data_IF_082806236317
#
_entry.id   IF_082806236317
#
_cell.length_a   1.000
_cell.length_b   1.000
_cell.length_c   1.000
_cell.angle_alpha   90.00
_cell.angle_beta   90.00
_cell.angle_gamma   90.00
#
_symmetry.space_group_name_H-M   'P 1'
#
loop_
_entity.id
_entity.type
_entity.pdbx_description
1 polymer ?
#
# COMPACT_ATOMS: atom_id res chain seq x y z
N UNK A 1 20.46 64.92 -20.61
CA UNK A 1 19.54 63.96 -19.89
C UNK A 1 19.92 63.28 -18.79
N UNK A 2 20.17 62.98 -17.74
CA UNK A 2 20.94 61.55 -17.06
C UNK A 2 19.41 61.22 -16.12
N UNK A 3 19.49 59.99 -16.45
CA UNK A 3 18.31 58.92 -15.49
C UNK A 3 18.73 58.68 -14.58
N UNK A 4 18.04 59.31 -13.42
CA UNK A 4 18.55 59.11 -11.57
C UNK A 4 17.68 57.72 -11.29
N UNK A 5 17.96 56.87 -10.75
CA UNK A 5 18.25 55.31 -10.60
C UNK A 5 16.89 55.25 -8.94
N UNK A 6 15.74 54.71 -9.13
CA UNK A 6 14.69 54.88 -8.34
C UNK A 6 15.45 53.72 -7.14
N UNK A 7 15.48 54.80 -6.18
CA UNK A 7 16.31 54.12 -5.01
C UNK A 7 15.07 53.64 -3.99
N UNK A 8 14.59 52.40 -4.20
CA UNK A 8 14.45 51.59 -3.34
C UNK A 8 14.41 51.96 -1.47
N UNK A 9 13.28 52.37 -0.74
CA UNK A 9 13.19 52.74 0.29
C UNK A 9 13.72 51.19 1.43
N UNK A 10 14.57 51.68 2.14
CA UNK A 10 15.39 50.46 3.07
C UNK A 10 13.99 49.83 3.63
N UNK A 11 13.01 50.35 4.25
CA UNK A 11 11.49 49.55 4.88
C UNK A 11 11.03 49.00 3.76
N UNK A 12 10.87 48.96 2.47
CA UNK A 12 10.81 48.18 1.65
C UNK A 12 11.94 46.60 1.54
N UNK A 13 13.19 47.38 1.24
CA UNK A 13 13.77 45.75 1.62
C UNK A 13 13.26 44.92 2.71
N UNK A 14 13.33 45.39 3.84
CA UNK A 14 13.59 44.73 4.73
C UNK A 14 12.10 44.02 4.89
N UNK A 15 11.09 45.29 4.46
CA UNK A 15 9.33 44.04 4.28
C UNK A 15 9.63 42.52 3.03
N UNK A 16 10.60 42.76 2.21
CA UNK A 16 10.65 41.75 1.19
C UNK A 16 11.51 40.66 1.60
N UNK A 17 12.37 41.15 2.12
CA UNK A 17 12.97 40.23 3.05
C UNK A 17 12.33 39.21 4.17
N UNK A 18 11.76 39.93 4.82
CA UNK A 18 10.86 39.42 6.11
C UNK A 18 9.61 37.91 5.27
N UNK A 19 9.30 38.79 3.93
CA UNK A 19 8.09 38.03 3.50
C UNK A 19 8.68 36.46 2.56
N UNK A 20 10.09 36.98 2.16
CA UNK A 20 10.87 35.71 1.72
C UNK A 20 11.27 34.88 2.36
N UNK A 21 11.78 35.20 3.93
CA UNK A 21 12.50 34.81 4.85
C UNK A 21 11.02 33.37 5.23
N UNK A 22 9.82 34.30 5.49
CA UNK A 22 8.36 33.16 5.70
C UNK A 22 8.29 32.48 5.14
N UNK A 23 8.43 32.86 3.62
CA UNK A 23 7.63 31.37 2.27
C UNK A 23 8.80 30.76 2.49
N UNK A 24 10.17 30.48 2.75
CA UNK A 24 11.16 29.47 3.05
C UNK A 24 10.97 28.68 4.13
N UNK A 25 10.71 29.39 5.22
CA UNK A 25 10.15 28.43 6.57
C UNK A 25 8.95 28.15 6.74
N UNK A 26 7.69 28.27 5.66
CA UNK A 26 6.62 28.01 5.22
C UNK A 26 6.58 26.09 4.36
N UNK A 27 7.61 26.88 3.25
CA UNK A 27 8.20 25.99 2.47
C UNK A 27 8.97 24.54 3.12
N UNK A 28 9.65 25.09 4.00
CA UNK A 28 10.62 23.91 4.57
C UNK A 28 9.65 23.33 5.43
N UNK A 29 8.80 23.66 6.23
CA UNK A 29 7.31 23.09 7.30
C UNK A 29 6.79 21.85 6.07
N UNK A 30 6.54 22.74 5.02
CA UNK A 30 5.44 21.81 4.36
C UNK A 30 6.02 20.65 3.74
N UNK A 31 7.82 21.05 3.66
CA UNK A 31 8.21 19.45 3.21
C UNK A 31 8.82 19.18 4.29
N UNK A 32 9.05 18.91 5.62
CA UNK A 32 9.21 18.38 6.76
C UNK A 32 7.54 17.83 6.51
N UNK A 33 6.77 18.07 6.69
CA UNK A 33 5.01 17.90 7.01
C UNK A 33 4.61 16.61 5.83
N UNK A 34 5.36 16.70 4.76
CA UNK A 34 5.04 15.94 3.31
C UNK A 34 6.40 14.25 3.97
N UNK A 35 7.08 15.08 4.33
CA UNK A 35 7.92 13.85 4.84
C UNK A 35 7.94 12.67 5.79
N UNK A 36 6.96 13.44 6.86
CA UNK A 36 6.63 12.60 8.03
C UNK A 36 5.51 12.18 7.33
N UNK A 37 4.03 12.81 7.14
CA UNK A 37 3.07 12.15 6.46
C UNK A 37 3.24 10.63 6.19
N UNK A 38 4.46 10.38 5.74
CA UNK A 38 4.57 8.99 4.95
C UNK A 38 5.48 7.98 5.93
N UNK A 39 5.62 8.90 6.82
CA UNK A 39 7.02 8.12 7.62
C UNK A 39 6.29 7.78 9.21
N UNK A 40 5.04 8.01 9.58
CA UNK A 40 4.10 7.54 11.05
C UNK A 40 3.70 6.86 11.00
N UNK A 41 2.66 6.14 9.44
CA UNK A 41 2.84 4.80 9.09
C UNK A 41 3.57 3.85 9.41
N UNK A 42 4.86 3.97 8.95
CA UNK A 42 5.99 2.93 9.19
C UNK A 42 6.67 2.63 10.32
N UNK A 43 7.25 4.02 10.81
CA UNK A 43 7.79 3.83 12.64
C UNK A 43 6.80 2.62 13.41
N UNK A 44 5.72 2.82 13.47
CA UNK A 44 4.57 2.19 14.10
C UNK A 44 4.39 1.05 14.44
N UNK A 45 5.07 0.22 13.49
CA UNK A 45 4.80 -0.97 12.73
C UNK A 45 6.36 -2.04 12.91
N UNK A 46 7.26 -1.50 13.54
CA UNK A 46 8.69 -1.68 13.58
C UNK A 46 8.69 -3.30 14.41
N UNK A 47 7.70 -3.27 15.65
CA UNK A 47 7.61 -4.87 16.49
C UNK A 47 6.60 -5.13 16.27
N UNK A 48 5.48 -5.23 15.69
CA UNK A 48 4.57 -6.08 15.48
C UNK A 48 4.54 -6.21 14.08
N UNK A 49 3.93 -7.79 13.81
CA UNK A 49 3.72 -8.91 12.61
C UNK A 49 2.73 -7.72 11.83
N UNK A 50 3.31 -7.74 10.36
CA UNK A 50 1.81 -6.81 9.10
C UNK A 50 0.60 -7.84 9.57
N UNK A 51 0.00 -6.67 9.02
CA UNK A 51 -1.32 -7.32 9.45
C UNK A 51 -1.90 -8.16 8.30
N UNK A 52 -1.60 -7.41 6.90
CA UNK A 52 -2.22 -8.43 6.14
C UNK A 52 -0.56 -8.82 5.11
N UNK A 53 -1.02 -10.12 4.42
CA UNK A 53 -0.15 -10.53 3.51
C UNK A 53 -0.64 -10.72 2.29
N UNK A 54 0.29 -10.06 0.93
CA UNK A 54 -0.11 -10.54 -0.30
C UNK A 54 -0.48 -11.46 -0.80
N UNK A 55 -1.02 -12.16 -1.74
CA UNK A 55 -0.86 -13.75 -2.59
C UNK A 55 -1.71 -13.33 -3.74
N UNK A 56 -0.60 -13.83 -4.68
CA UNK A 56 -1.08 -13.75 -6.16
C UNK A 56 -0.15 -15.29 -6.61
N UNK A 57 -0.56 -15.50 -8.26
CA UNK A 57 -0.11 -16.17 -8.76
C UNK A 57 0.19 -15.27 -10.19
N UNK A 58 1.83 -15.69 -10.89
CA UNK A 58 1.62 -15.26 -12.47
C UNK A 58 2.85 -16.40 -13.33
N UNK A 59 2.38 -16.99 -14.04
CA UNK A 59 2.87 -18.11 -14.59
C UNK A 59 3.52 -17.56 -16.27
N UNK A 60 4.71 -18.20 -16.99
CA UNK A 60 4.83 -17.73 -18.25
C UNK A 60 5.58 -16.59 -18.56
N UNK A 61 5.80 -16.59 -19.71
CA UNK A 61 6.23 -15.13 -19.92
C UNK A 61 5.25 -14.20 -20.84
N UNK A 62 4.13 -13.80 -19.74
CA UNK A 62 3.34 -12.75 -20.00
C UNK A 62 3.73 -11.06 -19.35
N UNK A 63 4.27 -10.22 -20.25
CA UNK A 63 4.46 -9.20 -19.86
C UNK A 63 3.44 -8.08 -19.15
N UNK A 64 2.29 -8.53 -19.05
CA UNK A 64 1.37 -7.54 -18.85
C UNK A 64 0.93 -8.01 -17.51
N UNK A 65 0.93 -9.22 -17.41
CA UNK A 65 0.92 -9.89 -15.69
C UNK A 65 1.77 -9.29 -15.04
N UNK A 66 3.04 -8.94 -15.57
CA UNK A 66 4.34 -8.90 -14.21
C UNK A 66 4.16 -7.12 -14.43
N UNK A 67 3.56 -6.54 -15.32
CA UNK A 67 3.52 -4.83 -15.06
C UNK A 67 2.55 -4.90 -13.90
N UNK A 68 1.37 -5.69 -13.97
CA UNK A 68 0.60 -5.82 -12.96
C UNK A 68 0.80 -5.82 -11.51
N UNK A 69 1.85 -7.04 -11.63
CA UNK A 69 2.63 -7.15 -10.33
C UNK A 69 3.58 -6.14 -9.97
N UNK A 70 4.08 -5.22 -10.88
CA UNK A 70 4.70 -4.45 -10.64
C UNK A 70 3.86 -3.39 -9.27
N UNK A 71 2.83 -3.16 -9.98
CA UNK A 71 1.92 -2.45 -8.94
C UNK A 71 1.69 -2.36 -7.92
N UNK A 72 1.59 -4.10 -7.26
CA UNK A 72 1.51 -4.67 -6.09
C UNK A 72 2.72 -4.26 -5.19
N UNK A 73 4.25 -5.16 -5.88
CA UNK A 73 4.86 -4.96 -5.12
C UNK A 73 5.63 -3.47 -4.83
N UNK A 74 5.21 -2.38 -5.26
CA UNK A 74 5.78 -1.38 -5.19
C UNK A 74 4.63 -0.20 -3.79
N UNK A 75 3.31 -1.41 -3.80
CA UNK A 75 2.43 -0.89 -2.90
C UNK A 75 2.80 -1.54 -1.82
N UNK A 76 3.16 -2.69 -2.05
CA UNK A 76 3.89 -3.70 -0.69
C UNK A 76 5.19 -3.44 -0.23
N UNK A 77 5.77 -2.71 -0.66
CA UNK A 77 6.91 -2.07 -0.04
C UNK A 77 6.39 -0.83 0.30
N UNK A 78 5.69 0.18 0.52
CA UNK A 78 5.07 1.07 0.30
C UNK A 78 4.38 0.81 1.79
N UNK A 79 3.99 0.30 2.43
CA UNK A 79 2.83 -0.31 3.30
C UNK A 79 3.11 -1.20 4.57
N UNK A 80 4.58 -2.13 3.85
CA UNK A 80 5.37 -3.05 4.71
C UNK A 80 4.84 -4.49 4.33
N UNK A 81 3.93 -4.76 3.54
CA UNK A 81 2.78 -6.17 3.23
C UNK A 81 3.67 -6.98 2.83
N UNK A 82 4.07 -8.27 3.25
CA UNK A 82 4.79 -9.35 2.91
C UNK A 82 4.34 -10.05 1.50
N UNK A 83 4.65 -10.17 0.43
CA UNK A 83 3.90 -10.60 -0.63
C UNK A 83 4.21 -12.36 -1.21
N UNK A 84 3.34 -13.30 -1.60
CA UNK A 84 3.75 -14.49 -2.02
C UNK A 84 3.20 -13.78 -3.53
N UNK A 85 4.16 -14.39 -4.45
CA UNK A 85 4.09 -14.77 -5.47
C UNK A 85 4.27 -16.81 -6.18
N UNK A 86 3.26 -16.83 -6.56
CA UNK A 86 3.64 -18.34 -7.31
C UNK A 86 3.89 -17.87 -8.60
N UNK A 87 5.19 -18.58 -9.27
CA UNK A 87 5.61 -18.11 -10.37
C UNK A 87 5.78 -19.47 -11.11
N UNK A 88 5.10 -21.02 -10.33
CA UNK A 88 5.49 -22.44 -11.62
C UNK A 88 3.54 -22.75 -10.93
N UNK A 89 3.00 -23.24 -12.26
CA UNK A 89 1.66 -24.02 -11.38
C UNK A 89 2.14 -25.27 -10.19
N UNK A 90 1.25 -25.15 -9.33
CA UNK A 90 1.07 -26.33 -8.36
C UNK A 90 -0.27 -27.29 -8.91
N UNK A 91 -1.29 -26.79 -9.46
CA UNK A 91 -1.80 -28.07 -10.10
C UNK A 91 -2.24 -27.12 -11.24
N UNK A 92 -3.55 -27.60 -12.48
CA UNK A 92 -3.66 -28.07 -13.36
C UNK A 92 -5.03 -26.62 -13.39
N UNK A 93 -5.24 -25.67 -14.14
CA UNK A 93 -5.76 -24.75 -14.02
C UNK A 93 -6.34 -23.80 -12.92
N UNK A 94 -7.31 -23.63 -12.40
CA UNK A 94 -7.59 -22.85 -11.18
C UNK A 94 -7.72 -23.43 -10.28
N UNK A 95 -6.73 -24.59 -9.85
CA UNK A 95 -6.43 -25.25 -8.79
C UNK A 95 -5.55 -24.55 -7.77
N UNK A 96 -4.78 -24.23 -8.68
CA UNK A 96 -3.13 -23.91 -8.01
C UNK A 96 -3.28 -22.61 -7.14
N UNK A 97 -4.66 -21.88 -7.29
CA UNK A 97 -5.44 -20.72 -6.38
C UNK A 97 -5.27 -21.17 -5.04
N UNK A 98 -6.23 -22.32 -5.03
CA UNK A 98 -6.56 -23.06 -3.61
C UNK A 98 -5.41 -23.16 -3.01
N UNK A 99 -4.05 -23.94 -3.72
CA UNK A 99 -3.45 -24.54 -2.75
C UNK A 99 -2.21 -23.70 -2.76
N UNK A 100 -2.20 -22.73 -3.29
CA UNK A 100 -1.02 -21.64 -2.64
C UNK A 100 -1.79 -20.49 -1.65
N UNK A 101 -2.98 -20.59 -1.16
CA UNK A 101 -3.98 -20.05 -0.71
C UNK A 101 -3.49 -20.89 0.96
N UNK A 102 -4.09 -22.59 0.51
CA UNK A 102 -3.94 -23.24 1.76
C UNK A 102 -2.72 -22.96 2.16
N UNK A 103 -1.70 -23.39 1.51
CA UNK A 103 0.25 -23.58 1.96
C UNK A 103 0.05 -21.95 2.71
N UNK A 104 -0.04 -20.42 2.00
CA UNK A 104 -0.41 -19.56 3.00
C UNK A 104 -0.70 -19.18 4.07
N UNK A 105 -2.14 -20.00 4.50
CA UNK A 105 -2.56 -20.29 5.60
C UNK A 105 -2.17 -20.68 6.61
N UNK A 106 -1.57 -22.04 6.16
CA UNK A 106 -0.94 -23.28 6.64
C UNK A 106 0.35 -22.33 7.33
N UNK A 107 1.14 -21.83 6.84
CA UNK A 107 2.33 -20.97 7.07
C UNK A 107 1.93 -19.94 7.83
N UNK A 108 1.12 -18.92 7.76
CA UNK A 108 0.70 -18.02 9.05
C UNK A 108 0.20 -19.26 10.38
N UNK A 109 -0.46 -20.33 10.14
CA UNK A 109 -1.20 -20.80 11.22
C UNK A 109 0.10 -21.23 12.08
N UNK A 110 0.56 -22.04 11.41
CA UNK A 110 2.09 -22.20 12.42
C UNK A 110 3.09 -21.31 13.23
N UNK A 111 2.75 -19.94 12.69
CA UNK A 111 3.78 -18.93 13.27
C UNK A 111 3.04 -18.31 15.07
N UNK A 112 3.55 -18.45 15.80
CA UNK A 112 3.41 -18.07 17.22
C UNK A 112 2.16 -16.94 16.92
N UNK A 113 0.61 -16.61 17.18
CA UNK A 113 -0.01 -15.64 17.28
C UNK A 113 -0.03 -14.37 17.06
N UNK A 114 1.64 -13.80 17.88
CA UNK A 114 1.73 -12.19 17.86
C UNK A 114 2.56 -12.17 16.39
N UNK A 115 3.06 -13.05 15.68
CA UNK A 115 3.63 -13.16 14.74
C UNK A 115 2.92 -13.06 13.09
N UNK A 116 1.87 -13.78 13.46
CA UNK A 116 0.92 -14.36 12.41
C UNK A 116 0.53 -12.90 11.59
N UNK A 117 0.18 -12.71 10.32
CA UNK A 117 -0.45 -12.09 9.65
C UNK A 117 -2.44 -12.09 10.35
N UNK A 118 -3.10 -11.34 10.36
CA UNK A 118 -4.20 -11.38 10.28
C UNK A 118 -5.20 -11.73 9.20
N UNK A 119 -4.89 -11.15 8.09
CA UNK A 119 -5.70 -11.51 6.92
C UNK A 119 -4.59 -11.81 5.48
N UNK A 120 -4.88 -12.87 4.89
CA UNK A 120 -4.27 -12.52 3.42
C UNK A 120 -5.21 -12.18 2.45
N UNK A 121 -4.23 -11.42 1.63
CA UNK A 121 -5.25 -10.76 0.31
C UNK A 121 -5.23 -11.36 -0.96
N UNK A 122 -5.68 -12.15 -1.74
CA UNK A 122 -5.60 -12.54 -3.04
C UNK A 122 -5.71 -11.33 -4.08
N UNK A 123 -5.09 -11.36 -5.15
CA UNK A 123 -5.41 -10.86 -6.30
C UNK A 123 -4.81 -11.41 -7.47
N UNK A 124 -5.87 -11.69 -8.45
CA UNK A 124 -5.59 -11.98 -9.62
C UNK A 124 -4.09 -11.68 -10.81
N UNK A 125 -4.13 -12.55 -11.33
CA UNK A 125 -2.76 -11.92 -12.07
C UNK A 125 -2.86 -10.97 -13.51
N UNK A 126 -4.29 -10.53 -13.04
CA UNK A 126 -4.58 -9.34 -14.56
C UNK A 126 -5.31 -8.55 -13.13
N UNK A 127 -5.17 -8.20 -11.74
CA UNK A 127 -5.76 -7.15 -11.27
C UNK A 127 -4.48 -5.66 -11.09
N UNK A 128 -5.13 -4.61 -11.77
CA UNK A 128 -4.24 -3.65 -11.55
C UNK A 128 -4.22 -2.71 -10.09
N UNK A 129 -3.18 -2.50 -9.57
CA UNK A 129 -3.53 -1.55 -8.40
C UNK A 129 -3.36 0.13 -8.63
N UNK A 130 -4.54 0.54 -8.62
CA UNK A 130 -4.92 2.01 -9.61
C UNK A 130 -4.50 3.50 -8.38
N UNK A 131 -4.94 2.99 -7.19
CA UNK A 131 -4.59 3.82 -5.99
C UNK A 131 -3.05 3.25 -5.00
N UNK A 132 -1.89 3.58 -5.64
CA UNK A 132 -0.92 3.28 -4.74
C UNK A 132 -0.74 3.50 -3.28
N UNK A 133 -1.69 4.55 -3.00
CA UNK A 133 -1.66 5.74 -1.39
C UNK A 133 -2.68 4.87 -0.82
N UNK A 134 -3.41 4.10 -0.86
CA UNK A 134 -4.49 3.44 -0.18
C UNK A 134 -4.26 2.03 0.77
N UNK A 135 -4.27 2.26 1.75
CA UNK A 135 -3.75 0.97 2.79
C UNK A 135 -5.02 0.22 2.34
N UNK A 136 -4.44 -1.01 2.60
CA UNK A 136 -5.77 -2.22 2.63
C UNK A 136 -6.14 -2.69 3.94
N UNK A 137 -5.83 -2.08 5.05
CA UNK A 137 -6.53 -1.65 6.05
C UNK A 137 -7.88 -0.86 5.62
N UNK A 138 -8.43 0.05 5.34
CA UNK A 138 -9.55 1.19 4.88
C UNK A 138 -10.30 -0.21 4.42
N UNK A 139 -10.21 -1.11 3.89
CA UNK A 139 -11.14 -2.14 3.48
C UNK A 139 -11.37 -3.03 4.80
N UNK A 140 -10.65 -3.42 5.55
CA UNK A 140 -11.13 -4.66 6.49
C UNK A 140 -11.87 -4.00 6.97
N UNK A 141 -13.25 -5.25 7.62
CA UNK A 141 -14.23 -4.88 8.62
C UNK A 141 -13.82 -4.25 10.01
N UNK A 142 -15.09 -3.23 9.90
CA UNK A 142 -14.83 -2.84 11.49
C UNK A 142 -14.99 -3.99 12.99
N UNK A 143 -14.55 -3.22 14.00
CA UNK A 143 -14.66 -4.41 15.28
C UNK A 143 -16.06 -4.63 15.25
N UNK A 144 -16.86 -4.30 15.08
CA UNK A 144 -18.34 -4.84 15.04
C UNK A 144 -18.49 -5.89 14.56
N UNK A 145 -17.73 -6.07 13.45
CA UNK A 145 -17.77 -7.43 12.55
C UNK A 145 -16.87 -7.99 12.02
N UNK A 146 -16.06 -8.46 13.89
CA UNK A 146 -14.91 -9.26 14.11
C UNK A 146 -15.22 -10.72 13.63
N UNK A 147 -16.13 -11.27 13.68
CA UNK A 147 -16.71 -12.78 12.72
C UNK A 147 -16.71 -13.12 11.42
N UNK A 148 -15.92 -12.03 10.77
CA UNK A 148 -16.09 -11.75 9.39
C UNK A 148 -14.61 -12.32 9.33
N UNK A 149 -14.66 -13.90 8.25
CA UNK A 149 -13.40 -14.42 8.04
C UNK A 149 -13.45 -14.06 6.55
N UNK A 150 -14.09 -14.11 5.83
CA UNK A 150 -14.35 -13.95 3.83
C UNK A 150 -14.59 -12.26 3.75
N UNK A 151 -14.28 -11.43 3.11
CA UNK A 151 -14.30 -10.72 2.50
C UNK A 151 -14.54 -10.65 0.38
N UNK A 152 -15.18 -10.39 -0.13
CA UNK A 152 -15.82 -11.06 -1.49
C UNK A 152 -15.80 -9.65 -2.33
N UNK A 153 -15.63 -9.64 -3.59
CA UNK A 153 -16.02 -8.59 -3.78
C UNK A 153 -16.87 -9.09 -5.01
N UNK A 154 -18.27 -8.17 -4.82
CA UNK A 154 -18.95 -7.88 -6.03
C UNK A 154 -19.17 -6.87 -6.91
N UNK A 155 -19.40 -7.73 -8.11
CA UNK A 155 -19.16 -6.69 -9.48
C UNK A 155 -20.68 -7.22 -10.21
N UNK A 156 -21.10 -6.70 -11.61
CA UNK A 156 -21.90 -7.14 -12.26
C UNK A 156 -22.52 -8.42 -12.82
N UNK A 157 -21.54 -9.27 -12.70
CA UNK A 157 -21.69 -10.97 -12.55
C UNK A 157 -22.10 -11.54 -11.58
N UNK A 158 -22.45 -10.91 -10.34
CA UNK A 158 -22.00 -11.29 -9.03
C UNK A 158 -21.42 -11.04 -8.38
N UNK A 159 -20.39 -12.45 -8.07
CA UNK A 159 -19.38 -12.73 -7.15
C UNK A 159 -18.03 -12.88 -8.16
N UNK A 160 -16.97 -11.80 -7.77
CA UNK A 160 -15.85 -12.03 -8.40
C UNK A 160 -14.81 -12.39 -6.98
N UNK A 161 -14.41 -13.72 -7.78
CA UNK A 161 -12.71 -14.77 -6.91
C UNK A 161 -11.71 -13.79 -7.11
N UNK A 162 -11.52 -12.81 -8.00
CA UNK A 162 -10.36 -12.23 -8.37
C UNK A 162 -9.69 -11.08 -7.64
N UNK A 163 -10.39 -10.77 -6.63
CA UNK A 163 -9.91 -10.19 -5.49
C UNK A 163 -10.58 -9.83 -4.59
N UNK A 164 -9.89 -10.63 -3.40
CA UNK A 164 -10.36 -10.89 -1.67
C UNK A 164 -10.08 -11.11 -0.72
N UNK A 165 -10.15 -10.83 0.32
CA UNK A 165 -9.69 -10.90 2.04
C UNK A 165 -9.90 -12.63 2.74
N UNK A 166 -9.12 -13.50 3.14
CA UNK A 166 -9.44 -14.51 3.75
C UNK A 166 -8.80 -14.13 5.12
N UNK A 167 -9.60 -14.63 6.31
CA UNK A 167 -8.71 -14.16 7.46
C UNK A 167 -8.03 -15.32 7.98
N UNK A 168 -7.11 -15.12 8.75
CA UNK A 168 -6.11 -16.32 8.90
C UNK A 168 -6.77 -16.21 10.78
N UNK A 169 -7.18 -17.97 10.50
CA UNK A 169 -7.93 -18.36 11.78
C UNK A 169 -8.49 -19.94 11.83
N UNK A 170 -8.30 -20.59 13.32
CA UNK A 170 -8.45 -21.86 13.35
C UNK A 170 -9.37 -22.47 13.60
#
# INVERSE_FOLDING_TARGET
>A
MSFSPHRWSQRTRVRISFQVALAFTGLFWLLIFFSHYGRDSHVANATSAPIIRKVRMVYGNNSVYYRALKTHEDHSRRFGYPMTVLHKPLLEGAWSKTAILLRALIEELEKPEAQQVRWLFWVDGDTVLMNPNMPLETFLPPPELSHTHLMLTEDWNGMNNGVFFIRVHQ
#
